data_IF_544975925076
#
_entry.id   IF_544975925076
#
_cell.length_a   1.000
_cell.length_b   1.000
_cell.length_c   1.000
_cell.angle_alpha   90.00
_cell.angle_beta   90.00
_cell.angle_gamma   90.00
#
_symmetry.space_group_name_H-M   'P 1'
#
loop_
_entity.id
_entity.type
_entity.pdbx_description
1 polymer ?
#
# COMPACT_ATOMS: atom_id res chain seq x y z
N UNK A 1 -39.41 -2.97 1.48
CA UNK A 1 -38.51 -1.94 1.61
C UNK A 1 -37.19 -2.55 2.72
N UNK A 2 -36.38 -2.09 2.09
CA UNK A 2 -34.26 -2.39 2.45
C UNK A 2 -34.00 -1.38 2.71
N UNK A 3 -33.65 -1.31 4.19
CA UNK A 3 -32.64 -0.19 4.99
C UNK A 3 -31.28 -0.49 4.84
N UNK A 4 -30.56 0.71 4.57
CA UNK A 4 -29.20 0.50 4.30
C UNK A 4 -28.56 1.53 5.36
N UNK A 5 -28.53 0.57 6.63
CA UNK A 5 -27.70 0.58 7.56
C UNK A 5 -26.02 1.21 7.34
N UNK A 6 -25.84 2.24 7.30
CA UNK A 6 -24.33 2.53 6.89
C UNK A 6 -22.96 3.21 7.91
N UNK A 7 -23.01 2.66 9.29
CA UNK A 7 -22.70 3.23 10.43
C UNK A 7 -20.57 3.85 10.00
N UNK A 8 -20.55 3.41 8.91
CA UNK A 8 -19.06 3.66 8.61
C UNK A 8 -18.55 5.36 8.82
N UNK A 9 -17.87 6.00 9.33
CA UNK A 9 -17.42 7.16 9.04
C UNK A 9 -16.62 7.74 7.55
N UNK A 10 -16.67 8.48 7.26
CA UNK A 10 -15.70 8.81 6.45
C UNK A 10 -14.21 8.99 6.54
N UNK A 11 -13.93 7.77 6.53
CA UNK A 11 -12.61 7.64 7.09
C UNK A 11 -11.23 8.07 6.05
N UNK A 12 -10.27 8.54 6.74
CA UNK A 12 -9.12 9.30 5.44
C UNK A 12 -8.41 7.74 4.76
N UNK A 13 -9.63 7.00 4.38
CA UNK A 13 -8.77 6.18 3.30
C UNK A 13 -8.21 6.46 1.95
N UNK A 14 -7.12 7.29 2.24
CA UNK A 14 -6.57 7.82 0.62
C UNK A 14 -5.65 7.15 0.93
N UNK A 15 -4.92 6.49 -0.55
CA UNK A 15 -3.94 5.58 -0.66
C UNK A 15 -2.36 6.32 -0.43
N UNK A 16 -1.23 5.95 -0.13
CA UNK A 16 -0.16 6.06 0.05
C UNK A 16 0.34 6.61 -1.20
N UNK A 17 0.37 7.95 -1.12
CA UNK A 17 1.38 8.62 -2.34
C UNK A 17 2.44 8.50 -2.50
N UNK A 18 3.66 8.52 -3.00
CA UNK A 18 4.83 8.35 -3.61
C UNK A 18 5.76 9.02 -2.56
N UNK A 19 5.13 10.81 -2.35
CA UNK A 19 5.96 11.36 -1.64
C UNK A 19 5.89 10.58 0.24
N UNK A 20 4.59 10.01 0.46
CA UNK A 20 4.19 9.29 1.68
C UNK A 20 5.53 8.00 1.74
N UNK A 21 5.16 7.55 0.47
CA UNK A 21 6.15 6.45 1.03
C UNK A 21 7.79 6.37 1.09
N UNK A 22 8.23 7.66 0.44
CA UNK A 22 9.76 8.45 0.50
C UNK A 22 9.59 8.64 2.33
N UNK A 23 8.66 9.26 2.50
CA UNK A 23 8.70 9.40 4.32
C UNK A 23 8.12 8.43 5.39
N UNK A 24 8.27 7.17 4.46
CA UNK A 24 8.02 6.36 5.34
C UNK A 24 9.28 5.39 5.30
N UNK A 25 10.07 5.33 4.13
CA UNK A 25 11.61 4.97 4.07
C UNK A 25 12.61 5.45 5.33
N UNK A 26 12.91 6.95 4.88
CA UNK A 26 13.60 7.77 5.67
C UNK A 26 13.03 7.55 7.64
N UNK A 27 11.73 7.42 7.42
CA UNK A 27 11.21 7.03 9.01
C UNK A 27 11.94 6.23 9.55
N UNK A 28 11.69 5.16 8.52
CA UNK A 28 12.45 3.81 8.72
C UNK A 28 13.85 2.99 8.97
N UNK A 29 14.62 3.93 8.76
CA UNK A 29 16.10 4.22 8.47
C UNK A 29 16.60 5.10 9.76
N UNK A 30 15.83 5.68 10.15
CA UNK A 30 15.94 6.86 11.31
C UNK A 30 15.16 5.14 13.18
N UNK A 31 14.31 4.09 12.42
CA UNK A 31 14.51 3.32 13.19
C UNK A 31 13.32 3.93 14.65
N UNK A 32 12.48 4.45 13.73
CA UNK A 32 11.00 4.69 14.22
C UNK A 32 9.86 3.69 14.29
N UNK A 33 9.00 3.68 15.37
CA UNK A 33 7.89 2.47 15.49
C UNK A 33 7.06 2.91 14.18
N UNK A 34 6.17 2.20 13.43
CA UNK A 34 4.99 2.01 12.79
C UNK A 34 4.38 2.57 13.23
N UNK A 35 3.84 2.82 14.61
CA UNK A 35 2.86 3.74 15.21
C UNK A 35 3.10 5.02 15.20
N UNK A 36 3.80 5.30 15.52
CA UNK A 36 4.92 7.05 15.47
C UNK A 36 4.91 7.51 14.01
N UNK A 37 5.30 6.25 12.99
CA UNK A 37 5.08 6.69 11.55
C UNK A 37 3.69 6.84 11.25
N UNK A 38 3.11 6.00 11.60
CA UNK A 38 1.16 6.44 11.60
C UNK A 38 0.44 7.38 11.59
N UNK A 39 1.17 7.98 13.15
CA UNK A 39 1.02 9.33 13.60
C UNK A 39 1.33 10.19 13.07
N UNK A 40 2.37 10.33 12.72
CA UNK A 40 3.07 11.52 11.63
C UNK A 40 2.11 11.62 10.21
N UNK A 41 1.79 10.58 9.70
CA UNK A 41 1.88 10.98 8.38
C UNK A 41 -0.20 10.87 8.73
N UNK A 42 -0.85 10.51 9.91
CA UNK A 42 -1.97 10.64 9.70
C UNK A 42 -2.43 9.38 9.23
N UNK A 43 -1.54 8.31 8.70
CA UNK A 43 -2.49 7.35 8.48
C UNK A 43 -2.23 5.77 9.04
N UNK A 44 -3.15 4.77 9.22
CA UNK A 44 -3.12 3.97 9.82
C UNK A 44 -1.84 2.93 10.10
N UNK A 45 -1.52 2.36 11.26
CA UNK A 45 -0.23 1.54 11.26
C UNK A 45 -0.10 0.04 10.50
N UNK A 46 -1.30 -0.31 10.44
CA UNK A 46 -1.22 -1.48 9.16
C UNK A 46 -0.91 -0.89 7.73
N UNK A 47 -1.51 0.23 7.20
CA UNK A 47 -1.29 0.63 5.93
C UNK A 47 0.53 0.81 6.09
N UNK A 48 1.10 1.56 7.26
CA UNK A 48 2.50 1.54 6.99
C UNK A 48 3.26 0.04 7.03
N UNK A 49 3.20 -0.97 7.76
CA UNK A 49 3.68 -2.10 8.35
C UNK A 49 3.05 -3.50 6.72
N UNK A 50 2.37 -3.15 6.13
CA UNK A 50 1.68 -3.83 4.46
C UNK A 50 2.56 -2.94 3.34
N UNK A 51 3.06 -1.63 3.74
CA UNK A 51 4.09 -1.08 2.57
C UNK A 51 5.66 -1.27 2.66
N UNK A 52 6.05 -1.51 4.08
CA UNK A 52 7.14 -1.92 4.75
C UNK A 52 7.47 -3.04 3.74
N UNK A 53 6.68 -4.16 4.15
CA UNK A 53 6.71 -5.67 3.85
C UNK A 53 6.47 -5.14 2.43
N UNK A 54 5.85 -4.55 1.34
CA UNK A 54 5.62 -4.56 -0.21
C UNK A 54 6.82 -4.19 -0.86
N UNK A 55 7.91 -3.19 -0.04
CA UNK A 55 8.88 -2.77 -0.24
C UNK A 55 10.18 -3.59 -0.11
N UNK A 56 9.92 -4.37 0.93
CA UNK A 56 11.19 -5.56 1.41
C UNK A 56 10.83 -6.76 0.23
N UNK A 57 9.75 -6.94 0.06
CA UNK A 57 9.44 -8.34 -1.03
C UNK A 57 9.12 -8.26 -2.21
N UNK A 58 10.05 -9.34 -2.58
CA UNK A 58 9.88 -8.90 -4.25
C UNK A 58 8.80 -9.01 -5.03
N UNK A 59 8.50 -8.28 -5.72
CA UNK A 59 6.21 -8.71 -6.57
C UNK A 59 7.00 -9.16 -7.82
N UNK A 60 6.99 -10.61 -7.76
CA UNK A 60 6.65 -11.63 -9.04
C UNK A 60 5.63 -11.24 -9.30
N UNK A 61 5.37 -10.08 -10.42
CA UNK A 61 3.89 -10.23 -11.59
C UNK A 61 3.73 -11.36 -12.04
N UNK A 62 2.76 -12.12 -11.50
CA UNK A 62 2.19 -13.36 -12.22
C UNK A 62 1.37 -12.69 -13.50
N UNK A 63 2.21 -13.14 -14.62
CA UNK A 63 1.79 -13.30 -16.37
C UNK A 63 0.58 -14.06 -16.23
N UNK A 64 -0.55 -13.82 -16.10
CA UNK A 64 -1.92 -14.33 -16.68
C UNK A 64 -1.61 -14.98 -18.17
N UNK A 65 -1.20 -15.95 -17.76
CA UNK A 65 -0.90 -16.88 -19.55
C UNK A 65 -2.35 -16.71 -19.93
N UNK A 66 -1.98 -15.84 -21.18
CA UNK A 66 -3.76 -15.66 -22.15
C UNK A 66 -4.17 -17.58 -22.39
N UNK A 67 -4.85 -17.86 -22.64
CA UNK A 67 -5.08 -19.37 -23.40
C UNK A 67 -4.93 -19.35 -24.53
N UNK A 68 -4.21 -18.47 -25.02
CA UNK A 68 -3.76 -18.57 -26.95
C UNK A 68 -2.58 -18.32 -26.78
N UNK A 69 -1.81 -18.71 -25.12
CA UNK A 69 -0.22 -18.50 -25.48
C UNK A 69 0.58 -16.98 -26.15
N UNK A 70 -0.38 -15.82 -25.92
CA UNK A 70 0.49 -14.71 -26.26
C UNK A 70 1.28 -14.44 -25.06
N UNK A 71 2.25 -13.79 -24.52
CA UNK A 71 2.90 -12.81 -23.74
C UNK A 71 3.16 -12.25 -23.95
N UNK A 72 3.05 -11.01 -22.89
CA UNK A 72 2.92 -9.51 -23.26
C UNK A 72 3.98 -9.18 -22.19
N UNK A 73 5.39 -8.85 -22.58
CA UNK A 73 6.41 -8.79 -21.37
C UNK A 73 6.24 -6.72 -21.87
N UNK A 74 6.33 -5.79 -20.44
CA UNK A 74 6.17 -4.77 -19.59
C UNK A 74 7.76 -4.79 -19.44
N UNK A 75 8.59 -3.80 -20.53
CA UNK A 75 9.76 -3.50 -19.51
C UNK A 75 9.68 -2.08 -18.23
N UNK A 76 10.21 -2.42 -17.51
CA UNK A 76 9.50 -1.59 -16.37
C UNK A 76 10.82 -0.14 -16.35
N UNK A 77 10.16 0.99 -17.14
CA UNK A 77 11.13 1.84 -17.08
C UNK A 77 10.17 2.92 -16.73
#
# INVERSE_FOLDING_TARGET
MTHTNSNTSLSNRKHLTYQDRCKIEAYCEEKLSFREIARRLGKHHSTISQEVKRGTVRQIKQVVKSSSGKTYEYDQM
#
